data_IF_387847898829
#
_entry.id   IF_387847898829
#
_cell.length_a   1.000
_cell.length_b   1.000
_cell.length_c   1.000
_cell.angle_alpha   90.00
_cell.angle_beta   90.00
_cell.angle_gamma   90.00
#
_symmetry.space_group_name_H-M   'P 1'
#
loop_
_entity.id
_entity.type
_entity.pdbx_description
1 polymer ?
#
# COMPACT_ATOMS: atom_id res chain seq x y z
N UNK A 1 11.93 13.69 -36.16
CA UNK A 1 13.74 13.14 -35.64
C UNK A 1 13.30 12.09 -35.12
N UNK A 2 13.73 10.76 -35.50
CA UNK A 2 13.85 9.26 -34.68
C UNK A 2 14.94 9.55 -33.78
N UNK A 3 14.09 9.35 -32.12
CA UNK A 3 15.30 9.26 -31.30
C UNK A 3 15.60 8.01 -31.25
N UNK A 4 16.53 7.19 -31.18
CA UNK A 4 16.68 5.89 -30.70
C UNK A 4 17.76 5.28 -29.34
N UNK A 5 17.17 4.56 -29.31
CA UNK A 5 18.32 3.57 -28.29
C UNK A 5 17.65 3.45 -26.64
N UNK A 6 17.03 2.51 -26.64
CA UNK A 6 16.83 1.95 -25.11
C UNK A 6 16.27 -0.06 -25.99
N UNK A 7 17.27 -0.70 -26.38
CA UNK A 7 16.78 -1.90 -26.19
C UNK A 7 18.43 -2.45 -25.10
N UNK A 8 18.01 -2.83 -24.04
CA UNK A 8 18.88 -3.95 -23.77
C UNK A 8 17.72 -4.70 -22.92
N UNK A 9 17.12 -5.68 -24.51
CA UNK A 9 16.67 -6.83 -23.74
C UNK A 9 17.92 -7.74 -22.79
N UNK A 10 17.29 -7.99 -21.80
CA UNK A 10 17.40 -8.99 -20.99
C UNK A 10 17.17 -10.56 -22.00
N UNK A 11 18.53 -10.99 -22.16
CA UNK A 11 18.87 -12.21 -22.61
C UNK A 11 17.84 -13.70 -21.22
N UNK A 12 16.72 -13.80 -21.50
CA UNK A 12 16.12 -14.78 -20.53
C UNK A 12 16.25 -15.94 -21.44
N UNK A 13 17.26 -16.76 -20.78
CA UNK A 13 17.56 -18.12 -20.39
C UNK A 13 16.41 -18.65 -20.88
N UNK A 14 16.79 -19.72 -21.94
CA UNK A 14 15.76 -20.66 -22.74
C UNK A 14 15.77 -22.14 -21.96
N UNK A 15 15.76 -22.25 -21.19
CA UNK A 15 15.52 -23.04 -20.37
C UNK A 15 13.90 -23.26 -19.22
N UNK A 16 13.30 -24.25 -19.19
CA UNK A 16 12.40 -24.29 -18.57
C UNK A 16 12.37 -23.96 -16.58
N UNK A 17 11.47 -23.46 -16.07
CA UNK A 17 12.39 -23.51 -14.76
C UNK A 17 12.08 -24.46 -13.85
N UNK A 18 13.58 -24.16 -13.17
CA UNK A 18 13.52 -25.80 -12.63
C UNK A 18 12.29 -25.72 -10.95
N UNK A 19 11.18 -26.64 -11.27
CA UNK A 19 10.45 -26.54 -10.24
C UNK A 19 10.73 -27.17 -9.50
N UNK A 20 10.73 -26.68 -7.71
CA UNK A 20 11.08 -27.19 -6.51
C UNK A 20 10.49 -28.99 -6.29
N UNK A 21 11.02 -29.55 -5.59
CA UNK A 21 10.45 -30.97 -5.46
C UNK A 21 9.47 -30.76 -3.87
N UNK A 22 8.05 -31.11 -4.67
CA UNK A 22 7.20 -30.81 -3.50
C UNK A 22 6.64 -32.09 -2.82
N UNK A 23 6.25 -32.17 -1.60
CA UNK A 23 5.84 -33.24 -0.88
C UNK A 23 4.25 -33.29 -0.96
N UNK A 24 3.48 -34.67 -1.55
CA UNK A 24 2.11 -33.64 -1.93
C UNK A 24 1.87 -33.75 -0.07
N UNK A 25 0.60 -32.95 0.39
CA UNK A 25 0.37 -33.18 1.50
C UNK A 25 -0.99 -34.17 1.92
N UNK A 26 -1.00 -35.00 2.47
CA UNK A 26 -2.29 -35.79 2.58
C UNK A 26 -3.73 -35.25 2.83
N UNK A 27 -3.34 -33.69 3.61
CA UNK A 27 -4.82 -32.77 3.43
C UNK A 27 -4.92 -32.42 1.68
N UNK A 28 -4.31 -31.84 1.36
CA UNK A 28 -4.30 -31.61 -0.18
C UNK A 28 -4.71 -32.62 -1.13
N UNK A 29 -4.72 -33.92 -0.48
CA UNK A 29 -4.57 -35.16 -1.71
C UNK A 29 -6.27 -35.43 -1.65
N UNK A 30 -6.71 -35.41 0.37
CA UNK A 30 -7.99 -35.65 0.55
C UNK A 30 -9.21 -34.38 0.21
N UNK A 31 -8.77 -33.29 0.29
CA UNK A 31 -9.37 -32.31 -0.51
C UNK A 31 -9.66 -32.68 -2.02
N UNK A 32 -8.69 -33.12 -2.63
CA UNK A 32 -8.96 -33.60 -4.10
C UNK A 32 -10.00 -34.80 -4.38
N UNK A 33 -9.91 -35.78 -2.84
CA UNK A 33 -11.16 -36.59 -3.19
C UNK A 33 -12.42 -36.40 -2.87
N UNK A 34 -12.46 -35.23 -1.78
CA UNK A 34 -13.63 -34.76 -1.07
C UNK A 34 -14.36 -34.03 -2.65
N UNK A 35 -13.40 -33.22 -3.14
CA UNK A 35 -13.78 -32.32 -4.24
C UNK A 35 -14.64 -33.38 -5.65
N UNK A 36 -13.44 -34.35 -5.91
CA UNK A 36 -14.36 -35.28 -6.74
C UNK A 36 -15.56 -35.85 -6.33
N UNK A 37 -15.88 -36.43 -4.85
CA UNK A 37 -16.86 -36.67 -4.38
C UNK A 37 -18.28 -35.91 -4.53
N UNK A 38 -18.29 -35.07 -4.43
CA UNK A 38 -18.87 -33.83 -4.66
C UNK A 38 -19.50 -33.74 -6.14
N UNK A 39 -18.56 -33.77 -7.36
CA UNK A 39 -19.15 -33.72 -8.46
C UNK A 39 -19.24 -35.20 -9.29
N UNK A 40 -20.67 -34.94 -10.60
CA UNK A 40 -21.59 -36.26 -10.70
C UNK A 40 -19.94 -37.08 -11.64
N UNK A 41 -20.49 -37.79 -11.75
CA UNK A 41 -19.54 -39.28 -12.92
C UNK A 41 -19.11 -38.01 -14.04
N UNK A 42 -18.11 -38.18 -14.44
CA UNK A 42 -17.46 -37.72 -15.90
C UNK A 42 -17.08 -36.22 -15.77
N UNK A 43 -17.57 -35.59 -14.06
CA UNK A 43 -17.10 -34.33 -14.09
C UNK A 43 -16.12 -33.88 -13.79
N UNK A 44 -15.03 -33.77 -14.50
CA UNK A 44 -13.37 -33.30 -14.17
C UNK A 44 -13.58 -31.95 -13.11
N UNK A 45 -12.46 -32.27 -12.20
CA UNK A 45 -11.17 -31.33 -11.56
C UNK A 45 -10.53 -30.81 -11.99
N UNK A 46 -10.39 -29.48 -12.40
CA UNK A 46 -9.37 -28.90 -13.06
C UNK A 46 -8.11 -28.74 -12.39
N UNK A 47 -7.08 -28.85 -13.07
CA UNK A 47 -5.75 -28.58 -12.38
C UNK A 47 -4.98 -27.95 -13.97
N UNK A 48 -4.03 -26.83 -13.81
CA UNK A 48 -2.98 -26.46 -15.20
C UNK A 48 -2.49 -27.56 -14.93
N UNK A 49 -2.53 -27.67 -16.67
CA UNK A 49 -2.26 -28.88 -17.47
C UNK A 49 -2.53 -30.28 -17.09
N UNK A 50 -4.06 -30.57 -16.43
CA UNK A 50 -4.54 -31.97 -16.46
C UNK A 50 -5.86 -31.70 -15.68
N UNK A 51 -6.76 -32.60 -15.60
CA UNK A 51 -7.67 -33.07 -14.92
C UNK A 51 -8.08 -34.42 -14.46
N UNK A 52 -8.64 -34.53 -13.44
CA UNK A 52 -8.98 -35.73 -12.79
C UNK A 52 -10.77 -35.82 -12.73
N UNK A 53 -10.90 -36.92 -12.77
CA UNK A 53 -12.42 -37.13 -12.92
C UNK A 53 -12.87 -38.40 -12.16
N UNK A 54 -13.87 -38.78 -12.04
CA UNK A 54 -14.45 -40.20 -11.43
C UNK A 54 -15.03 -40.92 -12.96
N UNK A 55 -15.04 -42.34 -13.40
CA UNK A 55 -15.75 -42.97 -14.44
C UNK A 55 -17.24 -43.20 -13.94
N UNK A 56 -17.73 -43.90 -14.97
CA UNK A 56 -19.04 -44.38 -14.13
C UNK A 56 -19.11 -45.75 -13.43
N UNK A 57 -17.89 -46.32 -13.30
CA UNK A 57 -17.56 -47.64 -12.14
C UNK A 57 -17.03 -47.16 -10.87
N UNK A 58 -16.50 -45.95 -10.82
CA UNK A 58 -16.52 -44.40 -9.49
C UNK A 58 -14.67 -44.90 -9.68
N UNK A 59 -14.45 -44.73 -10.43
CA UNK A 59 -12.96 -45.55 -10.72
C UNK A 59 -12.26 -44.19 -11.11
N UNK A 60 -10.99 -43.51 -10.55
CA UNK A 60 -10.12 -42.39 -10.97
C UNK A 60 -9.72 -42.35 -11.95
N UNK A 61 -10.10 -41.42 -13.02
CA UNK A 61 -9.41 -40.99 -14.71
C UNK A 61 -8.96 -39.92 -14.02
N UNK A 62 -7.07 -40.00 -14.66
CA UNK A 62 -6.60 -39.28 -14.70
C UNK A 62 -5.97 -38.32 -16.73
N UNK A 63 -6.13 -37.05 -16.86
CA UNK A 63 -5.89 -36.87 -18.26
C UNK A 63 -4.82 -35.71 -18.35
N UNK A 64 -4.31 -35.29 -19.25
CA UNK A 64 -2.96 -34.69 -19.55
C UNK A 64 -2.42 -34.56 -20.31
N UNK A 65 -3.33 -34.89 -21.64
CA UNK A 65 -2.84 -35.09 -23.17
C UNK A 65 -3.01 -37.00 -23.12
N UNK A 66 -2.21 -37.37 -22.32
CA UNK A 66 -2.92 -39.11 -22.14
C UNK A 66 -3.91 -39.62 -21.01
N UNK A 67 -4.71 -40.33 -21.82
CA UNK A 67 -5.87 -40.78 -20.41
C UNK A 67 -5.14 -41.52 -19.54
N UNK A 68 -5.91 -41.95 -18.24
CA UNK A 68 -4.89 -42.97 -17.78
C UNK A 68 -6.16 -43.22 -17.15
N UNK A 69 -7.22 -44.08 -16.86
CA UNK A 69 -8.50 -44.72 -16.21
C UNK A 69 -8.45 -46.17 -15.53
N UNK A 70 -9.02 -46.32 -14.73
CA UNK A 70 -9.13 -47.15 -13.98
C UNK A 70 -8.05 -47.11 -12.49
N UNK A 71 -8.08 -45.82 -12.12
CA UNK A 71 -6.67 -45.47 -10.88
C UNK A 71 -7.62 -45.78 -9.76
N UNK A 72 -6.42 -46.93 -9.05
CA UNK A 72 -7.36 -46.82 -7.18
C UNK A 72 -6.65 -45.43 -6.72
N UNK A 73 -7.57 -45.43 -5.58
CA UNK A 73 -7.05 -44.41 -4.74
C UNK A 73 -5.84 -44.15 -4.52
N UNK A 74 -4.24 -44.88 -4.47
CA UNK A 74 -3.39 -45.54 -4.27
C UNK A 74 -2.77 -44.93 -4.97
N UNK A 75 -3.09 -45.40 -6.75
CA UNK A 75 -2.37 -45.35 -8.34
C UNK A 75 -2.93 -43.56 -8.50
N UNK A 76 -4.03 -43.05 -7.93
CA UNK A 76 -4.26 -41.65 -8.46
C UNK A 76 -3.20 -40.95 -7.15
N UNK A 77 -2.73 -41.13 -5.86
CA UNK A 77 -1.91 -40.35 -4.79
C UNK A 77 -0.68 -40.47 -5.40
N UNK A 78 -0.36 -41.48 -6.50
CA UNK A 78 1.37 -41.71 -6.78
C UNK A 78 1.23 -40.70 -7.85
N UNK A 79 0.47 -40.81 -8.95
CA UNK A 79 0.34 -39.81 -10.12
C UNK A 79 -0.23 -38.25 -9.53
N UNK A 80 -0.93 -37.57 -8.40
CA UNK A 80 -0.58 -36.88 -8.17
C UNK A 80 0.46 -35.98 -7.38
N UNK A 81 1.26 -37.04 -6.70
CA UNK A 81 2.41 -36.67 -6.33
C UNK A 81 3.08 -36.11 -7.39
N UNK A 82 3.16 -37.20 -8.60
CA UNK A 82 4.47 -36.50 -9.79
C UNK A 82 4.27 -35.13 -10.22
N UNK A 83 2.72 -34.26 -9.64
CA UNK A 83 2.04 -33.26 -10.05
C UNK A 83 1.92 -32.62 -9.34
N UNK A 84 2.70 -32.53 -7.73
CA UNK A 84 2.45 -31.90 -6.29
C UNK A 84 2.48 -29.96 -6.56
N UNK A 85 2.95 -29.57 -7.29
CA UNK A 85 3.04 -28.57 -7.04
C UNK A 85 1.71 -27.61 -8.37
N UNK A 86 0.89 -28.63 -9.10
CA UNK A 86 -0.34 -28.07 -9.39
C UNK A 86 -1.77 -28.17 -8.61
N UNK A 87 -1.15 -29.50 -7.78
CA UNK A 87 -2.39 -30.15 -6.40
C UNK A 87 -2.16 -29.00 -5.49
N UNK A 88 -0.82 -28.76 -4.67
CA UNK A 88 -0.59 -27.85 -3.80
C UNK A 88 -1.29 -26.47 -4.36
N UNK A 89 -1.07 -25.96 -5.51
CA UNK A 89 -1.33 -24.37 -6.48
C UNK A 89 -3.11 -24.42 -6.12
N UNK A 90 -4.02 -25.55 -6.78
CA UNK A 90 -5.43 -25.77 -6.50
C UNK A 90 -5.43 -25.42 -5.07
N UNK A 91 -4.98 -26.52 -4.17
CA UNK A 91 -5.30 -26.68 -2.75
C UNK A 91 -5.23 -25.14 -1.65
N UNK A 92 -4.40 -24.43 -2.04
CA UNK A 92 -4.14 -23.37 -1.37
C UNK A 92 -5.07 -22.51 -1.95
N UNK A 93 -5.78 -22.12 -2.96
CA UNK A 93 -6.75 -20.84 -3.69
C UNK A 93 -7.99 -21.69 -3.33
N UNK A 94 -8.20 -22.89 -3.42
CA UNK A 94 -9.56 -23.37 -3.40
C UNK A 94 -9.93 -23.92 -2.14
N UNK A 95 -9.66 -24.28 -1.23
CA UNK A 95 -9.09 -24.53 0.04
C UNK A 95 -9.09 -24.21 1.01
N UNK A 96 -7.74 -23.43 1.03
CA UNK A 96 -6.93 -22.63 2.18
C UNK A 96 -7.49 -20.85 1.99
N UNK A 97 -7.65 -20.69 1.19
CA UNK A 97 -7.75 -19.30 0.68
C UNK A 97 -9.51 -18.92 0.37
N UNK A 98 -9.95 -20.17 -0.49
CA UNK A 98 -11.32 -20.27 -0.62
C UNK A 98 -11.94 -18.84 -2.04
N UNK A 99 -12.98 -18.68 -1.27
CA UNK A 99 -13.75 -17.68 -2.40
C UNK A 99 -12.66 -16.47 -2.76
N UNK A 100 -13.27 -16.20 -4.46
CA UNK A 100 -13.21 -15.24 -5.16
C UNK A 100 -13.03 -13.85 -4.41
N UNK A 101 -11.85 -13.15 -4.71
CA UNK A 101 -12.57 -11.73 -2.92
C UNK A 101 -11.04 -11.09 -3.17
N UNK A 102 -11.04 -9.82 -2.28
CA UNK A 102 -9.68 -8.90 -2.28
C UNK A 102 -9.07 -9.81 -1.88
N UNK A 103 -8.98 -10.97 -0.67
CA UNK A 103 -7.96 -11.29 0.16
C UNK A 103 -7.28 -12.49 -1.32
N UNK A 104 -8.17 -13.18 -2.23
CA UNK A 104 -7.60 -13.79 -3.04
C UNK A 104 -6.49 -13.28 -4.08
N UNK A 105 -7.30 -12.20 -4.41
CA UNK A 105 -6.79 -11.57 -5.65
C UNK A 105 -5.34 -10.71 -5.10
N UNK A 106 -5.37 -10.41 -4.05
CA UNK A 106 -4.25 -10.01 -3.38
C UNK A 106 -3.11 -10.84 -2.94
N UNK A 107 -2.79 -12.27 -2.80
CA UNK A 107 -2.29 -13.04 -2.55
C UNK A 107 -1.79 -13.25 -3.64
N UNK A 108 -2.71 -13.41 -4.77
CA UNK A 108 -2.13 -14.05 -6.07
C UNK A 108 -1.02 -12.38 -6.65
N UNK A 109 -1.68 -12.26 -6.07
CA UNK A 109 -0.44 -10.71 -6.72
C UNK A 109 0.43 -10.25 -6.40
N UNK A 110 1.03 -10.84 -4.94
CA UNK A 110 1.78 -10.97 -4.36
C UNK A 110 2.72 -12.28 -4.94
N UNK A 111 2.33 -12.76 -5.48
CA UNK A 111 3.10 -14.04 -5.81
C UNK A 111 3.06 -13.66 -7.62
N UNK A 112 3.46 -12.55 -8.19
CA UNK A 112 3.42 -12.24 -9.65
C UNK A 112 2.31 -13.19 -10.55
N UNK A 113 1.10 -13.67 -9.69
CA UNK A 113 0.94 -14.81 -11.07
C UNK A 113 0.24 -14.31 -12.23
N UNK A 114 0.33 -13.10 -12.53
CA UNK A 114 -0.27 -12.59 -13.65
C UNK A 114 0.40 -13.38 -14.91
N UNK A 115 0.25 -14.11 -15.42
CA UNK A 115 0.55 -14.52 -16.81
C UNK A 115 1.26 -15.61 -16.88
N UNK A 116 2.44 -16.05 -15.70
CA UNK A 116 2.83 -16.99 -15.08
C UNK A 116 2.07 -18.49 -15.05
N UNK A 117 3.07 -19.48 -15.53
CA UNK A 117 1.99 -21.39 -15.32
C UNK A 117 2.78 -21.18 -13.78
N UNK A 118 2.19 -22.49 -13.41
CA UNK A 118 2.29 -23.23 -11.85
C UNK A 118 3.56 -23.69 -11.66
N UNK A 119 4.63 -23.73 -12.80
CA UNK A 119 5.43 -23.97 -12.75
C UNK A 119 6.69 -22.98 -12.52
N UNK A 120 6.47 -21.86 -13.18
CA UNK A 120 7.06 -21.28 -13.36
C UNK A 120 6.85 -20.27 -11.89
N UNK A 121 6.03 -20.42 -11.34
CA UNK A 121 5.51 -19.36 -9.98
C UNK A 121 5.96 -19.98 -9.04
N UNK A 122 6.39 -21.77 -9.06
CA UNK A 122 6.92 -22.25 -7.82
C UNK A 122 8.39 -22.06 -7.83
N UNK A 123 9.21 -22.32 -9.25
CA UNK A 123 10.13 -21.45 -9.11
C UNK A 123 11.06 -20.42 -8.72
N UNK A 124 9.83 -19.19 -8.86
CA UNK A 124 9.88 -18.06 -8.56
C UNK A 124 9.70 -18.16 -7.01
N UNK A 125 8.79 -18.47 -6.41
CA UNK A 125 8.50 -18.56 -4.86
C UNK A 125 9.46 -19.66 -3.76
N UNK A 126 10.44 -20.37 -4.71
CA UNK A 126 11.56 -21.20 -4.30
C UNK A 126 12.68 -20.34 -4.17
N UNK A 127 12.76 -19.35 -4.58
CA UNK A 127 13.41 -17.97 -4.68
C UNK A 127 13.24 -16.91 -3.86
N UNK A 128 11.68 -16.91 -3.45
CA UNK A 128 11.66 -15.71 -2.79
C UNK A 128 10.71 -14.95 -3.97
N UNK A 129 9.43 -14.22 -3.74
CA UNK A 129 9.36 -13.02 -4.64
C UNK A 129 8.67 -11.88 -3.42
N UNK A 130 9.56 -10.62 -3.95
CA UNK A 130 9.31 -9.53 -2.75
C UNK A 130 8.40 -8.48 -3.84
N UNK A 131 7.59 -7.97 -2.89
CA UNK A 131 6.35 -7.13 -3.27
C UNK A 131 6.26 -5.91 -2.34
N UNK A 132 6.15 -4.82 -2.70
CA UNK A 132 6.28 -3.71 -2.13
C UNK A 132 4.21 -3.04 -1.59
N UNK A 133 3.95 -2.85 -0.67
CA UNK A 133 2.95 -2.35 -0.27
C UNK A 133 2.67 -1.47 0.31
N UNK A 134 2.64 -0.25 -0.02
CA UNK A 134 3.15 0.96 1.06
C UNK A 134 4.46 1.12 1.59
N UNK A 135 5.08 0.76 2.55
CA UNK A 135 6.23 1.05 3.11
C UNK A 135 6.12 -0.42 3.96
N UNK A 136 5.31 -1.07 3.40
CA UNK A 136 5.58 -3.24 3.60
C UNK A 136 6.54 -3.44 2.47
N UNK A 137 7.52 -4.04 2.78
CA UNK A 137 8.53 -5.31 2.34
C UNK A 137 7.91 -6.83 2.38
N UNK A 138 6.90 -7.48 1.40
CA UNK A 138 6.63 -8.59 1.77
C UNK A 138 7.25 -9.99 1.01
N UNK A 139 7.85 -10.80 1.46
CA UNK A 139 8.65 -11.57 0.66
C UNK A 139 7.56 -12.89 0.93
N UNK A 140 6.70 -13.32 -0.46
CA UNK A 140 6.36 -14.67 -0.48
C UNK A 140 6.92 -15.96 -1.00
N UNK A 141 6.93 -17.15 0.19
CA UNK A 141 8.06 -17.89 -0.55
C UNK A 141 7.18 -19.71 -0.63
N UNK A 142 7.58 -20.51 -0.78
CA UNK A 142 6.96 -21.93 -0.41
C UNK A 142 7.74 -22.70 0.42
N UNK A 143 6.51 -23.68 0.89
CA UNK A 143 7.50 -24.82 1.99
C UNK A 143 7.61 -25.65 0.99
N UNK A 144 8.63 -27.09 1.68
CA UNK A 144 8.67 -28.49 1.11
C UNK A 144 7.43 -29.06 0.90
N UNK A 145 5.99 -28.74 1.38
CA UNK A 145 4.76 -29.09 1.28
C UNK A 145 3.90 -28.21 0.57
N UNK A 146 4.85 -27.53 -0.45
CA UNK A 146 4.12 -26.36 -1.16
C UNK A 146 2.88 -25.18 -0.21
N UNK A 147 3.21 -25.25 0.76
CA UNK A 147 2.49 -23.92 1.37
C UNK A 147 2.57 -22.81 1.35
N UNK A 148 1.91 -21.75 1.32
CA UNK A 148 2.27 -20.89 1.16
C UNK A 148 2.86 -20.05 2.48
N UNK A 149 4.10 -18.94 2.55
CA UNK A 149 4.45 -18.34 3.72
C UNK A 149 5.01 -17.18 3.46
N UNK A 150 4.86 -15.81 4.19
CA UNK A 150 4.85 -14.34 3.96
C UNK A 150 5.21 -13.70 5.22
N UNK A 151 6.99 -13.77 4.77
CA UNK A 151 7.81 -12.41 5.44
C UNK A 151 7.34 -11.28 5.63
N UNK A 152 6.71 -10.31 6.40
CA UNK A 152 6.48 -9.33 6.12
C UNK A 152 7.42 -7.89 7.04
N UNK A 153 7.51 -7.08 6.77
CA UNK A 153 8.62 -6.06 7.45
C UNK A 153 8.72 -4.49 6.56
N UNK A 154 9.02 -3.61 7.01
CA UNK A 154 9.51 -1.90 6.88
C UNK A 154 10.40 -2.65 5.58
N UNK A 155 10.31 -1.88 4.56
CA UNK A 155 10.62 -1.29 3.56
C UNK A 155 12.01 -1.28 4.04
N UNK A 156 12.39 -0.20 4.69
CA UNK A 156 13.33 0.04 4.60
C UNK A 156 14.39 -1.03 5.84
N UNK A 157 13.92 -2.03 6.45
CA UNK A 157 14.52 -3.03 6.89
C UNK A 157 14.34 -4.70 6.00
N UNK A 158 14.73 -4.41 4.89
CA UNK A 158 14.47 -5.20 4.11
C UNK A 158 16.02 -6.01 3.81
N UNK A 159 16.74 -5.34 4.12
CA UNK A 159 18.22 -5.94 4.07
C UNK A 159 18.54 -6.39 5.37
N UNK A 160 17.77 -6.27 6.61
CA UNK A 160 17.96 -6.33 8.20
C UNK A 160 17.77 -8.03 8.19
N UNK A 161 18.76 -8.43 8.73
CA UNK A 161 18.21 -9.51 9.27
C UNK A 161 17.18 -10.30 10.49
N UNK A 162 16.90 -11.42 10.31
CA UNK A 162 15.09 -11.44 10.83
C UNK A 162 15.50 -11.34 13.01
N UNK A 163 16.85 -11.68 12.70
CA UNK A 163 17.21 -11.75 13.91
C UNK A 163 17.74 -10.57 14.74
N UNK A 164 17.87 -9.16 14.13
CA UNK A 164 18.06 -7.87 14.49
C UNK A 164 17.08 -7.20 14.32
N UNK A 165 15.49 -8.18 14.08
CA UNK A 165 14.05 -7.31 14.40
C UNK A 165 13.45 -7.79 15.42
N UNK A 166 12.45 -6.83 16.09
CA UNK A 166 11.44 -8.00 16.98
C UNK A 166 10.53 -8.38 16.00
N UNK A 167 10.24 -9.92 16.51
CA UNK A 167 9.41 -10.70 15.70
C UNK A 167 8.21 -11.05 16.61
N UNK A 168 7.03 -10.77 15.59
CA UNK A 168 5.91 -10.93 15.94
C UNK A 168 4.82 -12.44 14.98
N UNK A 169 4.61 -13.00 15.51
CA UNK A 169 3.73 -14.07 15.23
C UNK A 169 2.05 -13.74 14.64
N UNK A 170 1.26 -13.03 15.23
CA UNK A 170 0.04 -12.54 15.84
C UNK A 170 -0.05 -11.24 15.01
N UNK A 171 -1.04 -11.37 13.64
CA UNK A 171 -0.93 -10.13 12.86
C UNK A 171 -1.66 -9.27 13.99
N UNK A 172 -2.73 -9.49 14.80
CA UNK A 172 -2.81 -8.42 15.80
C UNK A 172 -2.14 -7.49 16.29
N UNK A 173 -0.87 -7.95 17.05
CA UNK A 173 -0.22 -6.93 17.36
C UNK A 173 0.61 -6.09 16.78
N UNK A 174 0.00 -6.10 15.58
CA UNK A 174 0.71 -5.03 14.16
C UNK A 174 -0.10 -3.36 14.64
N UNK A 175 -1.14 -3.61 15.66
CA UNK A 175 -1.99 -2.42 16.07
C UNK A 175 -1.22 -1.59 17.12
N UNK A 176 0.00 -2.46 18.52
CA UNK A 176 0.63 -1.11 18.28
C UNK A 176 1.75 -0.55 17.83
N UNK A 177 1.99 -0.95 17.03
CA UNK A 177 3.05 -0.65 15.89
C UNK A 177 2.67 0.32 15.01
N UNK A 178 1.26 -0.08 14.15
CA UNK A 178 0.85 0.87 13.18
C UNK A 178 0.10 2.34 14.28
N UNK A 179 0.06 2.59 15.84
CA UNK A 179 -0.35 3.74 16.88
C UNK A 179 0.54 4.74 16.48
N UNK A 180 1.88 4.41 16.98
CA UNK A 180 2.46 5.73 17.32
C UNK A 180 3.60 5.81 15.71
N UNK A 181 4.47 6.77 15.73
CA UNK A 181 5.56 6.95 14.68
C UNK A 181 7.01 6.94 15.52
N UNK A 182 7.73 6.93 14.76
CA UNK A 182 9.18 5.79 15.12
C UNK A 182 9.79 7.51 16.04
N UNK A 183 9.14 8.80 16.78
CA UNK A 183 9.50 9.31 17.19
C UNK A 183 8.08 9.65 18.24
N UNK A 184 7.16 8.64 18.36
CA UNK A 184 6.39 8.16 19.81
C UNK A 184 5.01 9.44 19.60
N UNK A 185 5.12 9.74 17.81
CA UNK A 185 3.95 10.51 17.90
C UNK A 185 2.70 9.86 17.34
N UNK A 186 1.37 10.02 17.89
CA UNK A 186 0.32 9.68 17.15
C UNK A 186 -0.11 9.48 15.80
N UNK A 187 -0.13 8.04 15.31
CA UNK A 187 -0.69 8.35 13.81
C UNK A 187 -1.92 8.18 13.34
N UNK A 188 -2.80 9.42 13.21
CA UNK A 188 -3.63 9.24 12.95
C UNK A 188 -4.35 8.80 11.47
N UNK A 189 -3.23 8.98 10.47
CA UNK A 189 -3.58 8.14 9.10
C UNK A 189 -2.57 7.50 8.80
N UNK A 190 -3.28 5.83 8.68
CA UNK A 190 -2.30 5.08 8.65
C UNK A 190 -1.32 4.70 7.76
N UNK A 191 -2.01 5.32 6.70
CA UNK A 191 -1.16 5.63 5.43
C UNK A 191 0.02 6.65 5.35
N UNK A 192 0.05 7.54 5.93
CA UNK A 192 0.99 8.23 5.93
C UNK A 192 2.19 7.41 6.33
N UNK A 193 3.31 7.89 5.30
CA UNK A 193 4.80 7.36 5.01
C UNK A 193 5.20 7.78 6.66
N UNK A 194 4.93 7.34 7.69
CA UNK A 194 5.68 7.26 8.97
C UNK A 194 5.89 6.07 9.86
N UNK A 195 5.71 4.88 8.93
CA UNK A 195 5.37 3.63 10.01
C UNK A 195 6.75 3.36 10.38
N UNK A 196 6.72 2.93 11.73
CA UNK A 196 8.16 2.89 12.08
C UNK A 196 8.47 1.28 11.95
N UNK A 197 10.03 1.09 11.50
CA UNK A 197 10.98 0.42 11.25
C UNK A 197 11.10 -1.10 12.61
N UNK A 198 11.68 -1.60 12.26
CA UNK A 198 12.50 -2.40 13.27
C UNK A 198 11.71 -3.56 14.04
N UNK A 199 10.66 -4.07 12.82
CA UNK A 199 10.07 -5.72 13.02
C UNK A 199 9.72 -5.99 12.34
N UNK A 200 9.59 -7.49 12.21
CA UNK A 200 9.00 -8.49 11.38
C UNK A 200 7.82 -9.61 11.68
N UNK A 201 7.45 -9.68 10.79
CA UNK A 201 6.32 -10.98 10.92
C UNK A 201 7.25 -12.17 10.04
N UNK A 202 7.64 -12.94 11.16
CA UNK A 202 8.23 -13.60 9.70
C UNK A 202 6.92 -15.32 9.66
N UNK A 203 7.10 -15.86 8.65
CA UNK A 203 6.67 -17.30 8.51
C UNK A 203 4.91 -16.78 8.75
N UNK A 204 4.60 -15.81 7.85
CA UNK A 204 2.94 -15.42 8.21
C UNK A 204 2.02 -16.59 6.76
N UNK A 205 0.67 -17.32 7.26
CA UNK A 205 0.11 -17.90 6.73
C UNK A 205 -0.89 -17.35 5.82
N UNK A 206 -1.17 -17.81 4.42
CA UNK A 206 -1.88 -16.76 3.38
C UNK A 206 -3.56 -15.84 4.47
N UNK A 207 -4.10 -16.29 5.20
CA UNK A 207 -4.93 -15.40 6.00
C UNK A 207 -4.11 -14.40 6.83
N UNK A 208 -2.96 -14.56 7.72
CA UNK A 208 -2.26 -13.79 8.69
C UNK A 208 -1.73 -12.91 7.95
N UNK A 209 -0.80 -13.26 6.12
CA UNK A 209 -0.84 -11.94 5.99
C UNK A 209 -1.49 -11.18 5.19
N UNK A 210 -3.16 -11.27 4.84
CA UNK A 210 -3.92 -10.36 4.60
C UNK A 210 -4.58 -9.58 5.81
N UNK A 211 -4.44 -10.61 7.20
CA UNK A 211 -5.44 -9.79 8.12
C UNK A 211 -3.34 -8.79 8.61
N UNK A 212 -2.74 -8.88 8.54
CA UNK A 212 -1.88 -8.55 8.93
C UNK A 212 -1.55 -6.40 7.83
N UNK A 213 -1.65 -7.34 6.64
CA UNK A 213 -2.31 -5.69 5.69
C UNK A 213 -2.79 -4.78 5.76
N UNK A 214 -4.69 -5.45 6.11
CA UNK A 214 -5.44 -5.00 6.85
C UNK A 214 -5.50 -4.47 8.07
N UNK A 215 -4.84 -4.62 9.13
CA UNK A 215 -4.13 -4.19 10.28
C UNK A 215 -3.30 -3.04 10.06
N UNK A 216 -2.31 -2.93 9.23
CA UNK A 216 -1.76 -1.73 8.95
C UNK A 216 -1.92 -0.91 8.25
N UNK A 217 -2.36 -1.74 7.05
CA UNK A 217 -3.05 -0.16 6.12
C UNK A 217 -4.94 -0.91 5.59
N UNK A 218 -5.48 -0.58 6.67
CA UNK A 218 -6.95 -0.88 6.56
C UNK A 218 -7.72 -0.63 5.06
N UNK A 219 -8.65 -1.35 4.85
CA UNK A 219 -9.30 -0.96 3.35
C UNK A 219 -8.39 -1.18 2.37
N UNK A 220 -6.92 -0.86 2.38
CA UNK A 220 -6.23 -0.92 0.98
C UNK A 220 -6.30 -1.55 -0.08
N UNK A 221 -6.17 -2.91 0.68
CA UNK A 221 -6.50 -4.29 -0.62
C UNK A 221 -7.87 -4.33 -0.96
N UNK A 222 -9.25 -3.79 -0.26
CA UNK A 222 -10.32 -3.86 -0.58
C UNK A 222 -10.59 -2.93 -1.39
N UNK A 223 -9.98 -1.74 -1.60
CA UNK A 223 -10.19 -0.28 -2.47
C UNK A 223 -9.45 -0.93 -4.04
N UNK A 224 -8.23 -1.52 -3.55
CA UNK A 224 -7.48 -2.18 -4.64
C UNK A 224 -8.02 -2.92 -5.67
N UNK A 225 -8.81 -4.05 -5.10
CA UNK A 225 -9.43 -4.66 -5.80
C UNK A 225 -10.87 -4.35 -6.29
N UNK A 226 -11.32 -3.73 -6.13
CA UNK A 226 -12.63 -2.40 -6.02
C UNK A 226 -12.60 -1.97 -7.49
N UNK A 227 -11.19 -1.72 -7.45
CA UNK A 227 -10.69 -0.60 -8.95
C UNK A 227 -10.09 -1.51 -10.01
N UNK A 228 -9.84 -2.84 -9.94
CA UNK A 228 -9.62 -3.90 -10.77
C UNK A 228 -10.58 -4.38 -11.53
N UNK A 229 -11.97 -5.00 -10.92
CA UNK A 229 -12.93 -4.86 -10.95
C UNK A 229 -13.65 -3.64 -11.53
N UNK A 230 -13.48 -2.19 -11.79
CA UNK A 230 -14.29 -1.48 -12.38
C UNK A 230 -15.36 -0.88 -11.44
N UNK A 231 -15.46 -1.14 -10.57
CA UNK A 231 -16.25 -1.32 -8.98
C UNK A 231 -15.77 0.09 -7.79
N UNK A 232 -14.88 0.24 -8.05
CA UNK A 232 -14.42 1.48 -6.96
C UNK A 232 -15.05 2.43 -6.83
N UNK A 233 -15.97 2.99 -5.51
CA UNK A 233 -16.86 3.82 -5.39
C UNK A 233 -16.19 5.19 -5.29
N UNK A 234 -15.77 6.15 -6.28
CA UNK A 234 -15.71 7.60 -5.86
C UNK A 234 -16.07 8.23 -5.28
N UNK A 235 -16.00 9.16 -4.43
CA UNK A 235 -16.72 10.32 -3.52
C UNK A 235 -16.14 11.48 -3.67
N UNK A 236 -16.39 12.06 -4.63
CA UNK A 236 -15.45 13.48 -4.80
C UNK A 236 -15.59 14.37 -3.91
N UNK A 237 -14.69 15.77 -3.54
CA UNK A 237 -14.49 16.76 -2.64
C UNK A 237 -16.29 16.94 -2.26
N UNK A 238 -17.05 17.96 -3.86
CA UNK A 238 -18.04 18.69 -3.17
C UNK A 238 -19.13 17.31 -2.83
N UNK A 239 -19.39 16.49 -3.07
CA UNK A 239 -19.97 15.49 -2.34
C UNK A 239 -19.79 14.76 -0.54
N UNK A 240 -18.41 14.99 -0.57
CA UNK A 240 -17.98 14.88 0.27
C UNK A 240 -18.00 15.78 1.41
N UNK A 241 -17.98 17.31 1.25
CA UNK A 241 -18.18 18.55 1.60
C UNK A 241 -19.48 18.66 1.69
N UNK A 242 -20.29 18.46 1.18
CA UNK A 242 -22.22 18.51 1.45
C UNK A 242 -22.17 17.59 2.67
N UNK A 243 -21.94 16.75 2.74
CA UNK A 243 -22.31 15.69 4.55
C UNK A 243 -21.30 16.24 5.56
N UNK A 244 -20.75 17.21 5.14
CA UNK A 244 -20.06 18.12 6.56
C UNK A 244 -20.87 18.98 7.58
N UNK A 245 -21.08 18.62 8.92
CA UNK A 245 -21.81 19.56 9.86
C UNK A 245 -21.56 19.82 11.08
N UNK A 246 -22.03 20.74 11.46
CA UNK A 246 -21.93 21.08 13.02
C UNK A 246 -20.20 21.92 12.52
N UNK A 247 -19.12 21.57 13.27
CA UNK A 247 -17.46 22.22 13.48
C UNK A 247 -17.17 22.49 11.96
N UNK A 248 -17.75 21.73 11.48
CA UNK A 248 -17.11 21.23 9.73
C UNK A 248 -17.89 21.54 8.63
N UNK A 249 -19.08 22.34 8.99
CA UNK A 249 -20.14 23.00 7.70
C UNK A 249 -19.58 24.18 7.05
N UNK A 250 -18.49 24.70 7.95
CA UNK A 250 -18.21 26.33 7.66
C UNK A 250 -17.11 25.70 6.04
N UNK A 251 -16.42 24.05 5.91
CA UNK A 251 -15.97 24.42 4.68
C UNK A 251 -16.81 24.46 3.50
N UNK A 252 -18.06 24.31 3.41
CA UNK A 252 -19.30 24.44 2.37
C UNK A 252 -19.25 25.84 2.44
N UNK A 253 -18.88 26.78 2.69
CA UNK A 253 -18.78 28.11 2.05
C UNK A 253 -17.50 28.78 1.48
N UNK A 254 -16.53 28.24 1.56
CA UNK A 254 -15.04 27.98 0.55
C UNK A 254 -15.78 27.40 -0.74
N UNK A 255 -16.27 26.39 -0.33
CA UNK A 255 -17.10 25.70 -2.17
C UNK A 255 -18.02 26.41 -2.21
N UNK A 256 -18.57 27.34 -1.99
CA UNK A 256 -19.28 29.02 -2.79
C UNK A 256 -18.85 30.02 -4.03
N UNK A 257 -17.36 29.41 -3.27
CA UNK A 257 -16.50 30.71 -4.55
C UNK A 257 -16.67 30.29 -5.66
N UNK A 258 -17.00 30.63 -6.63
CA UNK A 258 -16.31 30.51 -8.35
C UNK A 258 -15.20 29.77 -8.57
N UNK A 259 -14.59 28.32 -8.30
CA UNK A 259 -13.41 28.25 -8.70
C UNK A 259 -13.27 26.68 -7.79
N UNK A 260 -12.31 25.97 -8.02
CA UNK A 260 -11.68 24.54 -7.27
C UNK A 260 -10.15 25.51 -7.07
N UNK A 261 -9.84 25.92 -7.04
CA UNK A 261 -7.92 26.30 -6.86
C UNK A 261 -7.99 25.67 -5.02
N UNK A 262 -8.73 26.18 -4.20
CA UNK A 262 -8.69 26.15 -2.89
C UNK A 262 -8.76 24.28 -2.82
N UNK A 263 -9.43 23.82 -3.40
CA UNK A 263 -9.29 21.97 -3.93
C UNK A 263 -7.63 22.26 -3.79
N UNK A 264 -7.30 22.03 -5.03
CA UNK A 264 -5.59 21.80 -5.70
C UNK A 264 -4.86 22.13 -4.39
N UNK A 265 -5.01 23.48 -3.52
CA UNK A 265 -3.92 23.42 -2.71
C UNK A 265 -4.00 22.55 -1.56
N UNK A 266 -5.23 22.29 -1.29
CA UNK A 266 -5.22 21.29 -0.44
C UNK A 266 -5.34 19.87 -0.10
N UNK A 267 -5.49 19.84 -1.72
CA UNK A 267 -4.61 17.95 -2.27
C UNK A 267 -3.01 18.54 -2.63
N UNK A 268 -2.46 19.57 -3.08
CA UNK A 268 -1.16 19.41 -2.60
C UNK A 268 -0.49 19.15 -1.44
N UNK A 269 -1.02 20.12 -0.51
CA UNK A 269 -0.30 20.04 0.91
C UNK A 269 -0.89 18.83 1.43
N UNK A 270 -1.77 17.88 1.43
CA UNK A 270 -2.56 17.11 2.18
C UNK A 270 -2.27 15.53 1.49
N UNK A 271 -2.15 15.39 0.12
CA UNK A 271 -2.68 14.06 -0.55
C UNK A 271 -0.98 13.63 -1.56
N UNK A 272 0.17 14.90 -1.47
CA UNK A 272 1.07 14.31 -2.17
C UNK A 272 1.63 13.03 -1.32
N UNK A 273 2.90 12.57 -2.20
CA UNK A 273 3.04 11.07 -1.68
C UNK A 273 3.70 11.07 -0.27
N UNK A 274 4.70 12.16 -0.26
CA UNK A 274 5.17 12.72 1.09
C UNK A 274 4.44 12.70 2.55
N UNK A 275 2.99 12.88 2.13
CA UNK A 275 2.46 12.87 2.92
C UNK A 275 1.29 11.73 2.99
N UNK A 276 1.09 10.94 1.82
CA UNK A 276 -0.07 9.54 2.26
C UNK A 276 0.80 8.46 0.71
N UNK A 277 0.70 7.72 1.21
CA UNK A 277 0.89 6.38 0.61
C UNK A 277 0.15 6.07 -1.09
N UNK A 278 -1.32 6.35 -0.17
CA UNK A 278 -2.75 6.47 -1.46
C UNK A 278 -2.37 7.12 -2.58
N UNK A 279 -2.80 6.81 -3.65
CA UNK A 279 -3.26 7.32 -4.90
C UNK A 279 -4.62 8.26 -4.91
N UNK A 280 -4.75 9.39 -5.05
CA UNK A 280 -5.78 9.81 -4.92
C UNK A 280 -6.56 9.94 -6.41
N UNK A 281 -7.59 9.19 -5.95
CA UNK A 281 -8.83 9.15 -7.30
C UNK A 281 -9.99 10.38 -7.43
N UNK A 282 -10.34 10.60 -5.68
CA UNK A 282 -11.39 11.83 -5.84
C UNK A 282 -10.54 13.21 -6.33
N UNK A 283 -11.68 13.63 -7.52
CA UNK A 283 -11.61 14.68 -8.24
C UNK A 283 -12.45 15.30 -7.35
N UNK A 284 -12.07 17.09 -7.85
CA UNK A 284 -12.82 17.99 -7.30
C UNK A 284 -15.41 17.84 -7.40
N UNK A 285 -15.20 17.07 -8.88
CA UNK A 285 -16.52 16.55 -8.82
C UNK A 285 -16.68 15.66 -10.12
N UNK A 286 -17.46 15.52 -10.58
CA UNK A 286 -17.66 14.00 -11.44
C UNK A 286 -17.01 15.03 -13.31
N UNK A 287 -17.27 16.21 -13.44
CA UNK A 287 -16.95 16.68 -14.26
C UNK A 287 -15.66 17.66 -13.88
N UNK A 288 -14.98 17.53 -12.99
CA UNK A 288 -14.06 18.63 -13.03
C UNK A 288 -12.70 17.71 -12.13
N UNK A 289 -11.45 17.56 -12.73
CA UNK A 289 -10.31 17.52 -12.59
C UNK A 289 -9.70 18.10 -11.77
N UNK A 290 -9.06 17.82 -11.07
CA UNK A 290 -7.50 18.60 -9.91
C UNK A 290 -6.26 18.99 -11.04
N UNK A 291 -5.75 20.20 -11.02
CA UNK A 291 -5.02 20.15 -11.41
C UNK A 291 -3.51 19.64 -11.05
N UNK A 292 -3.71 19.49 -9.32
CA UNK A 292 -2.25 18.51 -8.98
C UNK A 292 -2.47 17.25 -9.18
N UNK A 293 -1.20 16.50 -9.02
CA UNK A 293 -1.08 14.92 -9.58
C UNK A 293 -1.77 13.92 -8.19
N UNK A 294 -2.55 12.95 -9.18
CA UNK A 294 -3.35 11.80 -7.29
C UNK A 294 -2.18 11.26 -6.47
N UNK A 295 -0.51 11.21 -6.80
CA UNK A 295 0.28 10.43 -6.61
C UNK A 295 0.62 9.00 -7.06
N UNK A 296 1.57 8.21 -6.84
CA UNK A 296 1.83 7.06 -7.26
C UNK A 296 1.63 6.02 -6.63
N UNK A 297 1.01 6.07 -5.37
CA UNK A 297 0.78 5.27 -4.94
C UNK A 297 -0.21 3.71 -5.22
N UNK A 298 0.40 2.38 -4.55
CA UNK A 298 -0.52 1.00 -5.59
C UNK A 298 -1.93 1.08 -5.10
N UNK A 299 -2.57 1.60 -4.32
CA UNK A 299 -3.34 1.58 -3.81
C UNK A 299 -4.64 2.99 -3.93
N UNK A 300 -6.04 3.02 -4.25
CA UNK A 300 -6.31 4.13 -4.50
C UNK A 300 -7.37 4.99 -3.14
N UNK A 301 -7.75 6.08 -3.68
CA UNK A 301 -8.00 6.75 -1.85
C UNK A 301 -8.87 7.48 -2.55
N UNK A 302 -10.19 6.76 -2.21
CA UNK A 302 -11.29 6.93 -3.16
C UNK A 302 -12.32 8.30 -2.71
N UNK A 303 -12.21 8.83 -1.48
CA UNK A 303 -12.54 10.15 -0.87
C UNK A 303 -11.51 10.78 0.22
N UNK A 304 -11.96 12.31 0.33
CA UNK A 304 -11.37 12.91 0.97
C UNK A 304 -11.10 12.57 2.73
N UNK A 305 -10.06 12.12 3.39
CA UNK A 305 -10.41 11.72 4.63
C UNK A 305 -10.05 12.09 5.74
N UNK A 306 -10.25 11.97 6.99
CA UNK A 306 -10.83 13.03 7.95
C UNK A 306 -9.45 14.00 8.20
N UNK A 307 -8.45 13.67 7.97
CA UNK A 307 -7.33 14.69 7.91
C UNK A 307 -7.37 16.05 6.96
N UNK A 308 -7.60 15.24 5.73
CA UNK A 308 -7.98 16.64 4.91
C UNK A 308 -9.32 17.08 5.39
N UNK A 309 -9.87 16.80 5.53
CA UNK A 309 -11.34 17.56 6.07
C UNK A 309 -10.92 18.20 7.21
N UNK A 310 -10.23 17.93 8.08
CA UNK A 310 -10.18 18.64 9.54
C UNK A 310 -9.38 19.84 8.88
N UNK A 311 -8.00 19.75 8.19
CA UNK A 311 -6.98 20.74 7.26
C UNK A 311 -8.28 21.40 6.40
N UNK A 312 -8.95 21.69 5.78
CA UNK A 312 -9.72 22.07 5.20
C UNK A 312 -10.55 23.00 5.91
N UNK A 313 -11.24 22.34 7.17
CA UNK A 313 -11.82 23.36 8.20
C UNK A 313 -10.82 24.50 8.70
N UNK A 314 -9.68 24.04 8.65
CA UNK A 314 -9.00 25.50 9.14
C UNK A 314 -8.42 26.12 8.64
N UNK A 315 -8.02 25.70 6.95
CA UNK A 315 -7.32 26.67 5.86
C UNK A 315 -9.12 27.71 5.16
N UNK A 316 -9.99 27.12 5.39
CA UNK A 316 -11.59 27.63 5.17
C UNK A 316 -11.50 29.12 6.20
N UNK A 317 -11.00 28.59 7.43
CA UNK A 317 -10.85 30.45 7.98
C UNK A 317 -10.05 31.04 7.95
N UNK A 318 -8.99 30.84 7.88
CA UNK A 318 -7.84 31.83 7.35
C UNK A 318 -7.91 32.23 6.01
N UNK A 319 -8.27 31.51 4.63
CA UNK A 319 -9.22 32.31 3.86
C UNK A 319 -10.28 32.88 3.58
N UNK A 320 -10.98 32.69 4.39
CA UNK A 320 -12.08 33.94 5.00
C UNK A 320 -11.53 35.22 5.27
N UNK A 321 -10.21 35.48 6.31
CA UNK A 321 -9.86 36.76 6.76
C UNK A 321 -9.55 37.66 4.97
N UNK A 322 -9.37 39.22 5.67
CA UNK A 322 -9.03 39.87 4.36
C UNK A 322 -7.54 39.63 4.65
N UNK A 323 -6.86 39.64 3.17
CA UNK A 323 -5.66 40.27 3.32
C UNK A 323 -5.15 41.18 3.77
N UNK A 324 -4.06 41.53 4.38
CA UNK A 324 -3.37 42.81 4.76
C UNK A 324 -2.10 42.69 4.64
N UNK A 325 -1.69 43.95 4.47
CA UNK A 325 0.07 44.13 3.95
C UNK A 325 1.04 44.78 5.08
N UNK A 326 1.26 43.48 5.03
CA UNK A 326 2.48 43.92 6.39
C UNK A 326 3.82 44.49 5.91
N UNK A 327 4.79 45.45 6.32
CA UNK A 327 5.72 45.64 5.67
C UNK A 327 7.24 46.09 6.82
N UNK A 328 8.33 45.42 6.48
CA UNK A 328 9.16 45.16 7.72
C UNK A 328 10.78 45.07 6.64
N UNK A 329 11.80 45.46 7.02
CA UNK A 329 13.12 45.23 5.42
C UNK A 329 13.89 43.66 5.96
N UNK A 330 14.30 43.05 4.89
CA UNK A 330 15.01 41.96 4.98
C UNK A 330 15.83 42.02 3.77
N UNK A 331 17.35 42.03 4.45
CA UNK A 331 18.06 41.32 3.39
C UNK A 331 17.91 40.01 2.31
N UNK A 332 18.40 39.94 1.22
CA UNK A 332 18.24 38.72 0.28
C UNK A 332 18.42 37.63 0.94
N UNK A 333 19.56 37.75 1.32
CA UNK A 333 19.44 36.22 2.45
C UNK A 333 18.91 35.99 3.90
N UNK A 334 17.67 36.78 4.35
CA UNK A 334 17.18 37.04 5.18
C UNK A 334 16.14 36.11 4.57
N UNK A 335 15.58 36.96 3.65
CA UNK A 335 14.03 36.13 2.58
C UNK A 335 14.35 34.84 2.28
N UNK A 336 15.52 34.72 2.02
CA UNK A 336 15.88 33.56 1.35
C UNK A 336 15.95 32.18 2.54
N UNK A 337 16.43 32.53 3.57
CA UNK A 337 15.92 32.09 4.65
C UNK A 337 14.83 31.76 5.78
N UNK A 338 13.94 32.41 4.85
CA UNK A 338 12.81 32.37 5.58
C UNK A 338 11.71 31.28 4.68
N UNK A 339 12.22 31.84 3.24
CA UNK A 339 11.64 30.26 2.36
C UNK A 339 12.22 29.16 3.06
N UNK A 340 13.59 29.17 3.29
CA UNK A 340 14.31 27.71 3.70
C UNK A 340 13.78 27.10 4.60
N UNK A 341 13.21 27.77 5.26
CA UNK A 341 12.46 27.36 6.71
C UNK A 341 10.86 26.69 6.65
N UNK A 342 10.46 27.52 5.43
CA UNK A 342 8.71 27.26 4.94
C UNK A 342 9.09 25.77 4.33
N UNK A 343 9.74 25.90 3.52
CA UNK A 343 10.24 24.56 2.39
C UNK A 343 10.45 23.53 3.26
N UNK A 344 11.39 23.60 4.40
CA UNK A 344 12.16 22.45 5.86
C UNK A 344 11.06 21.69 6.60
N UNK A 345 10.03 23.03 6.82
CA UNK A 345 9.05 22.41 7.64
C UNK A 345 7.87 21.50 6.48
N UNK A 346 7.74 22.15 5.40
CA UNK A 346 6.86 21.77 4.60
C UNK A 346 7.01 19.98 4.48
N UNK A 347 8.73 19.80 4.06
CA UNK A 347 9.28 18.68 3.10
C UNK A 347 9.28 17.99 4.50
N UNK A 348 8.96 18.23 6.31
CA UNK A 348 9.03 17.68 7.36
C UNK A 348 10.78 17.34 7.07
N UNK A 349 11.55 17.90 6.44
CA UNK A 349 13.80 17.90 6.97
C UNK A 349 13.97 18.21 7.98
N UNK A 350 13.11 18.79 8.85
CA UNK A 350 14.16 19.38 10.30
C UNK A 350 14.56 18.91 10.74
N UNK A 351 14.65 17.64 10.93
CA UNK A 351 15.24 16.52 11.62
C UNK A 351 16.55 16.11 11.37
N UNK A 352 16.85 15.86 9.69
CA UNK A 352 17.90 15.87 9.13
C UNK A 352 18.80 16.61 9.24
N UNK A 353 18.57 17.80 9.13
CA UNK A 353 19.64 19.66 10.00
C UNK A 353 20.37 19.20 10.77
N UNK A 354 21.44 18.99 10.27
CA UNK A 354 22.61 19.02 11.44
C UNK A 354 22.85 19.94 12.40
N UNK A 355 23.06 19.97 13.77
CA UNK A 355 23.24 21.32 14.43
C UNK A 355 24.58 22.00 14.22
N UNK A 356 25.60 21.52 13.53
CA UNK A 356 26.67 22.33 13.09
C UNK A 356 26.78 22.84 11.84
N UNK A 357 25.70 22.25 10.98
CA UNK A 357 25.32 22.69 9.26
C UNK A 357 25.01 24.21 9.31
N UNK A 358 25.82 24.85 10.09
CA UNK A 358 24.97 26.61 9.94
C UNK A 358 24.93 27.05 8.45
N UNK A 359 24.88 26.19 7.46
CA UNK A 359 25.08 27.01 6.12
C UNK A 359 23.62 26.41 5.84
N UNK A 360 23.21 25.48 5.77
CA UNK A 360 21.21 25.57 5.60
C UNK A 360 20.57 26.93 6.24
N UNK A 361 19.93 27.00 5.43
CA UNK A 361 18.64 28.21 6.27
C UNK A 361 18.04 27.91 7.02
N UNK A 362 17.67 26.82 7.02
CA UNK A 362 16.35 26.51 7.99
C UNK A 362 17.16 25.57 9.23
N UNK A 363 18.56 26.36 9.56
CA UNK A 363 19.14 25.73 10.69
C UNK A 363 18.64 26.44 11.88
N UNK A 364 19.16 25.32 12.70
CA UNK A 364 17.82 26.11 14.42
C UNK A 364 19.32 27.36 15.12
N UNK A 365 20.69 27.24 14.69
CA UNK A 365 21.44 28.54 15.01
C UNK A 365 20.53 29.67 13.86
N UNK A 366 20.66 29.34 13.17
CA UNK A 366 19.97 30.44 12.05
C UNK A 366 18.90 31.15 12.33
N UNK A 367 17.77 30.05 12.66
CA UNK A 367 16.25 30.48 12.82
C UNK A 367 16.53 31.75 14.14
N UNK A 368 17.41 31.18 15.07
CA UNK A 368 17.40 31.64 15.98
C UNK A 368 18.12 33.25 16.23
N UNK A 369 19.18 33.09 15.66
CA UNK A 369 19.84 34.45 15.18
C UNK A 369 18.68 35.52 14.32
N UNK A 370 18.03 34.57 13.40
CA UNK A 370 17.10 35.52 12.85
C UNK A 370 16.03 36.30 13.44
N UNK A 371 15.30 35.29 14.60
CA UNK A 371 14.58 35.55 15.55
C UNK A 371 15.10 36.74 16.67
N UNK A 372 16.56 36.51 16.59
CA UNK A 372 16.72 37.44 18.12
C UNK A 372 17.37 38.54 17.25
N UNK A 373 16.84 39.08 15.75
CA UNK A 373 18.12 40.29 14.77
C UNK A 373 16.01 40.97 14.94
N UNK A 374 15.02 40.16 13.94
CA UNK A 374 13.89 40.35 14.07
C UNK A 374 12.77 41.20 14.55
N UNK A 375 12.62 40.25 15.23
CA UNK A 375 11.53 40.50 16.86
C UNK A 375 11.57 41.10 17.74
N UNK A 376 10.74 42.33 18.55
CA UNK A 376 10.52 42.75 18.97
C UNK A 376 10.51 42.24 20.30
N UNK A 377 10.08 43.18 21.64
CA UNK A 377 9.87 42.93 22.86
C UNK A 377 8.60 42.10 22.71
N UNK A 378 7.43 42.89 22.13
CA UNK A 378 6.64 42.34 22.01
C UNK A 378 6.15 40.85 21.02
N UNK A 379 7.23 40.42 20.77
CA UNK A 379 7.31 39.04 19.94
C UNK A 379 6.81 39.00 18.24
N UNK A 380 6.71 40.31 17.93
CA UNK A 380 6.39 41.18 16.63
C UNK A 380 7.66 41.17 15.79
N UNK A 381 7.09 40.24 14.53
CA UNK A 381 8.50 40.30 13.51
C UNK A 381 8.22 41.36 12.67
N UNK A 382 9.62 41.92 12.52
CA UNK A 382 10.33 43.39 12.38
C UNK A 382 9.31 44.45 13.32
N UNK A 383 9.47 44.44 13.82
CA UNK A 383 8.44 45.26 14.86
C UNK A 383 7.11 45.88 14.40
N UNK A 384 6.31 44.92 13.26
CA UNK A 384 5.18 45.01 12.73
C UNK A 384 3.82 44.60 13.61
N UNK A 385 2.51 44.55 14.31
CA UNK A 385 2.02 44.39 14.58
C UNK A 385 1.39 43.63 13.88
N UNK A 386 0.95 41.99 14.35
CA UNK A 386 0.31 41.06 13.14
C UNK A 386 -1.40 41.72 13.24
N UNK A 387 -1.95 42.04 14.57
CA UNK A 387 -3.30 43.09 14.77
C UNK A 387 -3.13 44.57 14.62
N UNK A 388 -3.06 45.02 14.04
CA UNK A 388 -2.66 46.83 14.92
C UNK A 388 -4.21 47.53 15.30
N UNK A 389 -5.15 47.19 14.71
CA UNK A 389 -6.42 47.34 15.50
C UNK A 389 -6.94 46.73 16.77
N UNK A 390 -6.68 46.06 17.46
CA UNK A 390 -6.73 45.90 18.91
C UNK A 390 -6.04 46.30 20.10
N UNK A 391 -4.97 47.50 19.37
CA UNK A 391 -4.60 48.68 20.50
C UNK A 391 -6.18 50.03 20.47
N UNK A 392 -6.95 49.56 21.27
CA UNK A 392 -7.57 50.89 22.09
C UNK A 392 -8.44 50.45 23.34
#
# INVERSE_FOLDING_TARGET
MADPTLDAAAETGDGEPEVPDVDLPSDAFDAVLDALADRAPSESLRFEGFTVARDDEGEYVLANGDHRAGLSERDLREALADRAAAVTDWYVFECVVGEFGPRRAFLRWIEDADGATVAARYAALAEGIERAWGELQITATLTDRGERRYDVRHADDADVPSEELDAYDDPLDARDLVTLDETGRYRPLKTAPSLAGGWVFPDLGPRDAYELVETIYPATVANWYREREGELDVTHWRETMARQSGIYGVIQTWDRGGGHEHVDWVAEACCDDSQCLKRREWQYDDDTDLDVDGGDGVFPCREPCSVVVSAARKWTRLESEHPRTYEFELTPSEKEQVEEIIDAVADGRIDDIREADTKDGANRYRARFLRAKLFDDEGNLGGVPTDPDEKS
#
